data_IF_493731615240
#
_entry.id   IF_493731615240
#
_cell.length_a   1.000
_cell.length_b   1.000
_cell.length_c   1.000
_cell.angle_alpha   90.00
_cell.angle_beta   90.00
_cell.angle_gamma   90.00
#
_symmetry.space_group_name_H-M   'P 1'
#
loop_
_entity.id
_entity.type
_entity.pdbx_description
1 polymer ?
#
# COMPACT_ATOMS: atom_id res chain seq x y z
N UNK A 1 -32.55 10.31 30.83
CA UNK A 1 -32.51 9.61 29.18
C UNK A 1 -31.96 9.70 28.36
N UNK A 2 -31.66 8.20 28.39
CA UNK A 2 -30.33 7.89 27.42
C UNK A 2 -30.42 8.03 25.91
N UNK A 3 -30.67 8.85 25.21
CA UNK A 3 -31.13 9.02 23.43
C UNK A 3 -30.10 8.06 22.90
N UNK A 4 -30.48 6.92 22.42
CA UNK A 4 -29.43 5.93 21.57
C UNK A 4 -29.63 6.57 20.03
N UNK A 5 -28.50 6.32 20.15
CA UNK A 5 -28.23 7.10 18.66
C UNK A 5 -27.88 5.77 17.41
N UNK A 6 -29.02 5.56 17.08
CA UNK A 6 -29.26 4.53 15.93
C UNK A 6 -28.85 5.37 14.69
N UNK A 7 -27.76 5.40 14.41
CA UNK A 7 -27.24 5.87 13.33
C UNK A 7 -26.84 4.95 12.27
N UNK A 8 -27.78 4.22 11.20
CA UNK A 8 -27.81 3.45 10.53
C UNK A 8 -27.75 4.13 9.60
N UNK A 9 -26.53 5.24 9.71
CA UNK A 9 -26.10 5.39 8.11
C UNK A 9 -25.75 4.78 6.57
N UNK A 10 -26.72 4.61 6.11
CA UNK A 10 -26.69 4.19 4.52
C UNK A 10 -25.91 4.80 3.78
N UNK A 11 -24.27 4.51 3.29
CA UNK A 11 -23.31 4.78 2.50
C UNK A 11 -24.47 5.34 1.23
N UNK A 12 -23.72 6.59 1.00
CA UNK A 12 -24.53 6.98 -0.73
C UNK A 12 -23.55 5.92 -1.79
N UNK A 13 -24.27 6.12 -3.14
CA UNK A 13 -24.13 5.74 -3.94
C UNK A 13 -22.81 5.95 -4.70
N UNK A 14 -22.39 7.49 -4.44
CA UNK A 14 -21.05 7.46 -4.67
C UNK A 14 -19.88 7.34 -3.75
N UNK A 15 -20.47 7.42 -2.58
CA UNK A 15 -19.28 6.65 -1.22
C UNK A 15 -18.72 5.57 -1.97
N UNK A 16 -19.89 4.47 -1.99
CA UNK A 16 -19.50 3.28 -2.76
C UNK A 16 -18.66 2.85 -3.91
N UNK A 17 -19.25 3.86 -4.90
CA UNK A 17 -18.17 3.70 -5.83
C UNK A 17 -17.14 4.47 -5.62
N UNK A 18 -16.78 5.40 -4.86
CA UNK A 18 -15.35 5.69 -4.52
C UNK A 18 -14.43 5.05 -4.02
N UNK A 19 -15.16 4.31 -2.94
CA UNK A 19 -14.79 3.07 -2.05
C UNK A 19 -14.38 2.30 -2.91
N UNK A 20 -14.96 1.63 -3.85
CA UNK A 20 -14.87 0.47 -4.68
C UNK A 20 -13.31 0.51 -5.30
N UNK A 21 -13.65 2.16 -6.12
CA UNK A 21 -12.61 2.42 -6.94
C UNK A 21 -11.09 2.16 -6.26
N UNK A 22 -10.80 2.94 -5.04
CA UNK A 22 -9.92 3.32 -4.22
C UNK A 22 -9.33 2.20 -3.72
N UNK A 23 -10.02 0.90 -2.96
CA UNK A 23 -9.76 0.20 -2.42
C UNK A 23 -8.73 -0.87 -3.58
N UNK A 24 -9.61 -0.75 -4.93
CA UNK A 24 -9.51 -2.02 -5.90
C UNK A 24 -7.59 -1.32 -6.51
N UNK A 25 -7.56 -0.03 -6.28
CA UNK A 25 -6.22 0.43 -6.86
C UNK A 25 -5.11 -0.11 -5.60
N UNK A 26 -5.45 0.30 -4.22
CA UNK A 26 -4.80 -0.23 -2.85
C UNK A 26 -4.51 -1.95 -3.37
N UNK A 27 -5.77 -2.78 -3.34
CA UNK A 27 -5.91 -3.91 -3.73
C UNK A 27 -4.58 -4.33 -4.74
N UNK A 28 -4.74 -4.41 -5.57
CA UNK A 28 -3.49 -4.59 -7.09
C UNK A 28 -2.26 -3.87 -6.61
N UNK A 29 -2.21 -2.71 -5.79
CA UNK A 29 -0.93 -2.08 -5.48
C UNK A 29 -0.16 -3.42 -4.28
N UNK A 30 -0.92 -3.50 -3.90
CA UNK A 30 -0.66 -4.37 -2.08
C UNK A 30 -0.57 -6.53 -3.07
N UNK A 31 -1.40 -6.70 -3.90
CA UNK A 31 -1.31 -7.65 -4.93
C UNK A 31 0.26 -7.45 -5.41
N UNK A 32 0.67 -6.70 -6.39
CA UNK A 32 2.19 -6.74 -7.10
C UNK A 32 3.15 -6.78 -5.75
N UNK A 33 3.31 -6.02 -5.08
CA UNK A 33 4.64 -5.92 -3.86
C UNK A 33 3.96 -7.50 -3.18
N UNK A 34 2.95 -7.68 -3.06
CA UNK A 34 2.99 -9.24 -2.11
C UNK A 34 4.10 -10.39 -3.12
N UNK A 35 3.37 -10.28 -4.51
CA UNK A 35 3.92 -11.37 -5.38
C UNK A 35 5.19 -10.85 -5.74
N UNK A 36 5.58 -9.94 -6.07
CA UNK A 36 7.33 -9.66 -6.02
C UNK A 36 8.20 -9.96 -4.85
N UNK A 37 8.10 -9.51 -3.50
CA UNK A 37 8.62 -9.73 -2.96
C UNK A 37 9.29 -11.29 -2.39
N UNK A 38 8.34 -12.30 -2.25
CA UNK A 38 8.55 -13.98 -2.12
C UNK A 38 9.64 -13.96 -3.69
N UNK A 39 8.64 -13.75 -4.44
CA UNK A 39 9.58 -14.46 -5.98
C UNK A 39 10.89 -13.53 -6.04
N UNK A 40 11.23 -12.77 -5.81
CA UNK A 40 12.04 -11.89 -5.52
C UNK A 40 13.68 -12.48 -4.79
N UNK A 41 12.74 -12.32 -3.14
CA UNK A 41 13.70 -13.77 -2.43
C UNK A 41 14.45 -14.58 -3.09
N UNK A 42 13.53 -15.35 -3.75
CA UNK A 42 13.92 -16.43 -4.18
C UNK A 42 14.56 -16.49 -4.99
N UNK A 43 14.41 -15.82 -6.12
CA UNK A 43 15.36 -15.53 -7.27
C UNK A 43 16.06 -14.65 -7.59
N UNK A 44 16.77 -13.62 -6.47
CA UNK A 44 18.06 -13.34 -6.46
C UNK A 44 18.78 -13.98 -5.68
N UNK A 45 18.39 -15.06 -4.82
CA UNK A 45 19.56 -16.40 -4.44
C UNK A 45 20.33 -17.06 -5.52
N UNK A 46 19.52 -16.87 -7.03
CA UNK A 46 20.20 -17.51 -8.02
C UNK A 46 21.29 -16.53 -9.24
N UNK A 47 21.65 -15.53 -7.88
CA UNK A 47 22.59 -14.41 -8.56
C UNK A 47 23.79 -14.48 -8.46
N UNK A 48 24.66 -14.51 -8.68
CA UNK A 48 26.14 -14.79 -8.73
C UNK A 48 26.70 -13.70 -7.65
N UNK A 49 26.68 -13.76 -6.65
CA UNK A 49 27.29 -12.94 -5.39
C UNK A 49 26.03 -12.17 -4.75
N UNK A 50 24.96 -12.68 -4.69
CA UNK A 50 23.25 -12.22 -4.18
C UNK A 50 24.14 -12.65 -2.87
N UNK A 51 24.15 -11.96 -1.47
CA UNK A 51 24.17 -12.12 -0.14
C UNK A 51 22.61 -11.71 0.81
N UNK A 52 22.01 -12.82 1.54
CA UNK A 52 20.87 -12.13 2.07
C UNK A 52 20.94 -10.95 2.17
N UNK A 53 22.04 -10.52 3.46
CA UNK A 53 22.26 -8.92 3.50
C UNK A 53 21.92 -8.22 2.29
N UNK A 54 22.29 -8.42 1.00
CA UNK A 54 21.87 -7.31 0.17
C UNK A 54 20.24 -7.48 -0.73
N UNK A 55 19.86 -8.51 -0.19
CA UNK A 55 18.57 -8.43 -0.79
C UNK A 55 17.87 -8.44 0.29
N UNK A 56 18.18 -8.36 1.59
CA UNK A 56 17.48 -7.62 2.74
C UNK A 56 17.85 -6.00 2.63
N UNK A 57 18.82 -5.40 1.95
CA UNK A 57 18.72 -4.09 1.96
C UNK A 57 18.18 -3.31 0.52
N UNK A 58 17.81 -4.47 -0.37
CA UNK A 58 16.89 -4.40 -1.54
C UNK A 58 15.98 -3.83 -0.88
N UNK A 59 14.71 -5.15 -0.27
CA UNK A 59 13.76 -4.92 0.07
C UNK A 59 13.32 -3.50 1.09
N UNK A 60 14.24 -3.46 2.12
CA UNK A 60 14.61 -2.67 2.97
C UNK A 60 14.70 -0.94 2.36
N UNK A 61 15.26 -0.70 1.32
CA UNK A 61 15.58 0.72 0.56
C UNK A 61 14.51 0.66 0.03
N UNK A 62 13.22 -0.33 -1.03
CA UNK A 62 12.11 0.26 -0.90
C UNK A 62 10.96 0.14 0.62
N UNK A 63 10.80 -0.08 1.22
CA UNK A 63 10.13 0.11 2.58
C UNK A 63 11.00 1.88 2.77
N UNK A 64 12.10 1.84 3.12
CA UNK A 64 12.38 3.22 3.18
C UNK A 64 12.28 4.37 2.46
N UNK A 65 12.25 4.42 1.38
CA UNK A 65 12.17 4.96 0.01
C UNK A 65 10.18 5.39 0.24
N UNK A 66 9.54 4.01 0.11
CA UNK A 66 8.59 4.07 0.47
C UNK A 66 7.65 4.63 1.75
N UNK A 67 8.44 4.90 3.26
CA UNK A 67 7.84 5.43 3.74
C UNK A 67 8.64 6.93 3.95
N UNK A 68 9.52 7.48 3.43
CA UNK A 68 9.65 8.61 3.23
C UNK A 68 8.89 9.34 2.17
N UNK A 69 8.87 9.05 1.05
CA UNK A 69 8.07 9.67 -0.09
C UNK A 69 6.69 9.57 0.17
N UNK A 70 5.79 8.99 1.34
CA UNK A 70 4.57 8.78 1.08
C UNK A 70 3.72 9.82 1.78
N UNK A 71 4.68 10.48 3.01
CA UNK A 71 3.75 11.74 3.85
C UNK A 71 4.34 13.05 2.55
N UNK A 72 5.39 12.74 1.85
CA UNK A 72 5.22 14.56 0.67
C UNK A 72 4.30 14.03 -0.06
N UNK A 73 4.38 13.15 -0.85
CA UNK A 73 3.07 12.61 -1.94
C UNK A 73 1.64 13.15 -1.59
N UNK A 74 1.62 12.44 0.16
CA UNK A 74 0.49 12.41 0.45
C UNK A 74 -0.31 14.29 0.82
N UNK A 75 0.57 15.13 1.07
CA UNK A 75 0.58 16.33 1.14
C UNK A 75 0.80 16.85 -0.57
N UNK A 76 1.34 16.56 -1.23
CA UNK A 76 1.51 17.05 -2.37
C UNK A 76 -0.17 16.42 -3.50
N UNK A 77 -0.55 15.33 -3.13
CA UNK A 77 -2.17 15.12 -3.37
C UNK A 77 -2.91 16.08 -2.83
N UNK A 78 -3.08 16.33 -1.65
CA UNK A 78 -3.59 17.17 -0.97
C UNK A 78 -3.74 18.51 -1.70
N UNK A 79 -2.67 18.86 -1.86
CA UNK A 79 -2.34 20.28 -2.54
C UNK A 79 -3.02 20.40 -4.50
N UNK A 80 -2.52 19.23 -5.04
CA UNK A 80 -2.84 19.53 -6.48
C UNK A 80 -4.19 18.45 -6.85
N UNK A 81 -4.55 17.47 -6.19
CA UNK A 81 -5.69 17.08 -6.49
C UNK A 81 -5.06 15.25 -6.68
#
# INVERSE_FOLDING_TARGET
MTQKQNTSSTMTPLEKRSIAGLSSIFALRMLGLFMIFPVFSLAAGQYSGATPILIGLAIGAYGLTQALLQIPFGMLSDHIG
#
